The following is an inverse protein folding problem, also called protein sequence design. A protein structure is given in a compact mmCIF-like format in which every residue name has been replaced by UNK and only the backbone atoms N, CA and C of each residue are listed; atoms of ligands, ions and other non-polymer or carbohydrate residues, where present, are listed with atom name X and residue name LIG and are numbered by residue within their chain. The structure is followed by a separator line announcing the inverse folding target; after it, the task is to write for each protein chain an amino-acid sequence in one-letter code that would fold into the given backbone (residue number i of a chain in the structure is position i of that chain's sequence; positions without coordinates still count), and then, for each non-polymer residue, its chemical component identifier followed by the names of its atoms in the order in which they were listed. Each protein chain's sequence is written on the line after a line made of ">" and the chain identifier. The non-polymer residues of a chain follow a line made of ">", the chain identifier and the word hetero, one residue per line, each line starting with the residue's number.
data_IF_507021710930
#
_entry.id   IF_507021710930
#
_cell.length_a   1.000
_cell.length_b   1.000
_cell.length_c   1.000
_cell.angle_alpha   90.00
_cell.angle_beta   90.00
_cell.angle_gamma   90.00
#
_symmetry.space_group_name_H-M   'P 1'
#
loop_
_entity.id
_entity.type
_entity.pdbx_description
1 polymer ?
#
# COMPACT_ATOMS: atom_id res chain seq x y z
N UNK A 1 -10.17 6.02 -8.27
CA UNK A 1 -10.21 5.03 -9.18
C UNK A 1 -11.07 4.95 -10.29
N UNK A 2 -10.70 4.94 -11.64
CA UNK A 2 -11.49 4.97 -12.52
C UNK A 2 -11.19 3.76 -13.31
N UNK A 3 -12.19 2.75 -14.22
CA UNK A 3 -11.82 2.05 -15.05
C UNK A 3 -11.52 2.24 -16.49
N UNK A 4 -10.50 1.79 -16.89
CA UNK A 4 -9.99 1.91 -17.97
C UNK A 4 -9.69 0.51 -18.78
N UNK A 5 -9.57 0.51 -20.35
CA UNK A 5 -9.87 -1.12 -21.16
C UNK A 5 -8.61 -1.29 -20.80
N UNK A 6 -8.59 -2.55 -20.63
CA UNK A 6 -6.88 -3.34 -20.66
C UNK A 6 -7.21 -5.02 -20.84
N UNK A 7 -6.28 -5.21 -21.13
CA UNK A 7 -6.31 -7.08 -21.38
C UNK A 7 -6.13 -7.53 -19.91
N UNK A 8 -5.49 -7.13 -18.63
CA UNK A 8 -5.59 -7.68 -17.49
C UNK A 8 -6.08 -6.68 -16.46
N UNK A 9 -6.67 -6.40 -15.40
CA UNK A 9 -6.93 -5.97 -14.50
C UNK A 9 -6.29 -6.16 -12.91
N UNK A 10 -5.34 -5.50 -12.72
CA UNK A 10 -4.63 -6.18 -11.53
C UNK A 10 -5.59 -5.23 -10.35
N UNK A 11 -5.89 -5.56 -9.51
CA UNK A 11 -6.37 -4.87 -8.22
C UNK A 11 -5.96 -5.59 -7.25
N UNK A 12 -5.59 -4.48 -6.32
CA UNK A 12 -4.31 -4.76 -4.98
C UNK A 12 -5.19 -3.50 -3.88
N UNK A 13 -5.36 -4.22 -2.65
CA UNK A 13 -6.37 -3.41 -1.44
C UNK A 13 -6.24 -3.84 -0.57
N UNK A 14 -5.74 -2.74 0.70
CA UNK A 14 -6.20 -3.31 1.84
C UNK A 14 -7.35 -2.61 2.73
N UNK A 15 -7.83 -2.96 3.86
CA UNK A 15 -8.41 -2.23 4.64
C UNK A 15 -9.72 -1.85 3.78
N UNK A 16 -9.91 -0.36 3.64
CA UNK A 16 -11.09 0.45 3.61
C UNK A 16 -10.95 0.85 2.01
N UNK A 17 -9.50 0.38 1.52
CA UNK A 17 -9.40 0.31 -0.08
C UNK A 17 -10.45 -0.59 -0.90
N UNK A 18 -11.00 -1.61 -0.12
CA UNK A 18 -12.30 -2.09 -0.91
C UNK A 18 -13.25 -1.76 -1.31
N UNK A 19 -13.69 -0.64 -0.44
CA UNK A 19 -14.92 0.22 -1.13
C UNK A 19 -14.64 1.04 -2.27
N UNK A 20 -13.46 1.64 -2.77
CA UNK A 20 -12.43 2.41 -3.96
C UNK A 20 -12.70 1.68 -4.85
N UNK A 21 -12.25 0.07 -4.58
CA UNK A 21 -12.84 -1.03 -6.03
C UNK A 21 -13.98 -1.28 -5.97
N UNK A 22 -14.98 -1.39 -5.33
CA UNK A 22 -16.65 -1.76 -5.41
C UNK A 22 -16.69 -0.46 -6.22
N UNK A 23 -16.82 1.07 -5.25
CA UNK A 23 -17.07 2.01 -6.62
C UNK A 23 -16.83 2.36 -7.80
N UNK A 24 -15.60 1.67 -7.74
CA UNK A 24 -14.98 1.99 -9.33
C UNK A 24 -15.78 1.00 -10.45
N UNK A 25 -15.83 -0.38 -9.76
CA UNK A 25 -16.48 -1.30 -10.32
C UNK A 25 -18.22 -1.19 -10.41
N UNK A 26 -18.84 -0.32 -9.73
CA UNK A 26 -19.89 0.10 -9.94
C UNK A 26 -20.14 1.41 -11.06
N UNK A 27 -18.89 2.27 -11.44
CA UNK A 27 -19.10 3.00 -12.22
C UNK A 27 -19.17 2.72 -13.98
N UNK A 28 -18.09 1.44 -13.54
CA UNK A 28 -18.09 0.55 -14.91
C UNK A 28 -19.01 0.17 -15.73
N UNK A 29 -18.99 0.73 -17.25
CA UNK A 29 -20.07 0.80 -18.23
C UNK A 29 -19.69 -0.85 -18.10
N UNK A 30 -18.64 -1.36 -18.41
CA UNK A 30 -18.38 -2.84 -19.20
C UNK A 30 -18.02 -3.25 -17.79
N UNK A 31 -18.54 -3.54 -16.63
CA UNK A 31 -18.44 -3.91 -15.49
C UNK A 31 -18.11 -5.94 -15.28
N UNK A 32 -18.76 -6.55 -15.96
CA UNK A 32 -18.28 -7.94 -16.02
C UNK A 32 -17.71 -8.32 -17.18
N UNK A 33 -16.84 -7.25 -18.14
CA UNK A 33 -15.92 -7.53 -19.01
C UNK A 33 -14.70 -7.40 -18.10
N UNK A 34 -14.72 -6.50 -17.36
CA UNK A 34 -13.72 -5.82 -16.69
C UNK A 34 -13.16 -7.49 -15.31
N UNK A 35 -14.63 -7.86 -15.04
CA UNK A 35 -14.46 -8.82 -13.87
C UNK A 35 -14.12 -10.04 -14.73
N UNK A 36 -14.19 -10.77 -15.63
CA UNK A 36 -13.61 -11.68 -16.81
C UNK A 36 -12.43 -11.65 -16.76
N UNK A 37 -11.63 -10.42 -16.73
CA UNK A 37 -10.04 -10.33 -16.97
C UNK A 37 -9.63 -9.73 -15.79
N UNK A 38 -9.90 -9.67 -14.65
CA UNK A 38 -9.49 -8.98 -13.29
C UNK A 38 -8.96 -10.31 -12.09
N UNK A 39 -7.80 -9.67 -11.75
CA UNK A 39 -7.42 -10.54 -10.71
C UNK A 39 -7.24 -9.69 -9.77
N UNK A 40 -7.73 -10.07 -8.66
CA UNK A 40 -8.04 -9.20 -7.11
C UNK A 40 -7.23 -9.48 -5.79
N UNK A 41 -6.31 -9.02 -5.48
CA UNK A 41 -5.75 -9.33 -4.24
C UNK A 41 -6.25 -8.54 -3.04
N UNK A 42 -6.65 -8.70 -1.97
CA UNK A 42 -7.22 -8.33 -0.73
C UNK A 42 -6.12 -8.90 0.50
N UNK A 43 -5.95 -7.74 1.46
CA UNK A 43 -5.45 -8.29 2.61
C UNK A 43 -6.22 -7.23 3.67
N UNK A 44 -6.90 -7.77 4.67
CA UNK A 44 -6.85 -6.58 6.15
C UNK A 44 -6.14 -5.73 6.33
N UNK A 45 -6.60 -4.42 6.87
CA UNK A 45 -6.43 -3.00 6.86
C UNK A 45 -5.45 -2.96 8.54
N UNK A 46 -4.31 -1.73 8.00
CA UNK A 46 -3.38 -1.92 9.39
C UNK A 46 -3.72 -2.12 10.89
N UNK A 47 -5.29 -1.43 10.68
CA UNK A 47 -6.27 -1.14 11.61
C UNK A 47 -7.23 -2.67 12.28
N UNK A 48 -6.95 -3.18 11.28
CA UNK A 48 -7.44 -4.66 11.41
C UNK A 48 -9.01 -4.67 10.51
N UNK A 49 -9.61 -3.69 9.60
CA UNK A 49 -10.32 -3.40 8.82
C UNK A 49 -10.37 -4.54 7.92
N UNK A 50 -11.40 -5.22 7.89
CA UNK A 50 -11.63 -6.51 6.67
C UNK A 50 -12.63 -6.38 6.09
N UNK A 51 -12.80 -6.37 4.94
CA UNK A 51 -13.78 -5.76 3.72
C UNK A 51 -13.72 -7.50 2.69
N UNK A 52 -13.07 -8.42 3.00
CA UNK A 52 -12.68 -9.16 2.02
C UNK A 52 -14.03 -10.07 1.34
N UNK A 53 -15.11 -10.29 1.96
CA UNK A 53 -15.89 -10.65 1.49
C UNK A 53 -16.78 -9.63 0.32
N UNK A 54 -17.32 -8.86 0.41
CA UNK A 54 -17.56 -7.80 -0.38
C UNK A 54 -16.52 -7.66 -1.57
N UNK A 55 -15.09 -8.17 -1.79
CA UNK A 55 -14.61 -8.20 -2.72
C UNK A 55 -14.72 -9.36 -3.66
N UNK A 56 -14.78 -10.47 -2.68
CA UNK A 56 -14.56 -12.00 -2.95
C UNK A 56 -16.41 -11.96 -3.36
N UNK A 57 -17.49 -11.78 -3.51
CA UNK A 57 -18.65 -11.42 -3.84
C UNK A 57 -18.77 -10.86 -5.25
N UNK A 58 -17.64 -10.18 -6.07
CA UNK A 58 -17.69 -9.08 -6.95
C UNK A 58 -17.44 -10.25 -8.20
N UNK A 59 -17.34 -11.50 -7.98
CA UNK A 59 -17.02 -12.51 -8.68
C UNK A 59 -15.69 -12.05 -9.87
N UNK A 60 -15.07 -11.38 -9.53
CA UNK A 60 -13.82 -11.67 -10.95
C UNK A 60 -13.52 -13.12 -10.99
N UNK A 61 -12.20 -12.89 -12.20
CA UNK A 61 -12.25 -14.46 -12.41
C UNK A 61 -10.79 -14.70 -11.71
N UNK A 62 -9.80 -14.01 -10.84
CA UNK A 62 -9.22 -14.69 -9.60
C UNK A 62 -9.38 -13.71 -8.52
N UNK A 63 -9.63 -14.50 -7.46
CA UNK A 63 -9.24 -13.34 -6.33
C UNK A 63 -8.23 -14.30 -5.51
N UNK A 64 -7.33 -13.63 -4.47
CA UNK A 64 -6.39 -13.80 -3.39
C UNK A 64 -6.56 -13.05 -2.58
N UNK A 65 -6.86 -13.62 -1.14
CA UNK A 65 -6.68 -12.78 0.12
C UNK A 65 -5.50 -13.11 0.77
N UNK A 66 -4.85 -12.55 1.04
CA UNK A 66 -3.98 -12.60 2.46
C UNK A 66 -3.94 -12.12 3.93
N UNK A 67 -3.09 -12.52 4.48
CA UNK A 67 -3.58 -11.93 5.95
C UNK A 67 -2.91 -11.05 6.14
N UNK A 68 -1.80 -10.26 5.57
CA UNK A 68 -0.91 -9.11 5.36
C UNK A 68 -0.71 -8.50 4.30
N UNK A 69 0.25 -7.39 4.24
CA UNK A 69 0.92 -6.83 3.24
C UNK A 69 2.27 -7.73 2.51
N UNK A 70 3.05 -8.41 3.29
CA UNK A 70 3.84 -8.69 3.67
C UNK A 70 4.08 -10.30 3.13
N UNK A 71 2.52 -11.46 3.04
CA UNK A 71 1.73 -12.02 2.93
C UNK A 71 1.45 -12.23 1.25
N UNK A 72 0.75 -10.82 0.71
CA UNK A 72 0.59 -10.67 -0.49
C UNK A 72 1.38 -10.64 -1.52
N UNK A 73 2.52 -9.86 -1.32
CA UNK A 73 3.78 -9.34 -1.96
C UNK A 73 4.19 -10.30 -2.78
N UNK A 74 4.54 -11.33 -2.12
CA UNK A 74 5.38 -12.73 -3.04
C UNK A 74 4.16 -12.94 -4.02
N UNK A 75 3.13 -13.39 -3.73
CA UNK A 75 1.97 -13.13 -4.73
C UNK A 75 1.86 -12.09 -5.82
N UNK A 76 2.11 -10.84 -5.50
CA UNK A 76 1.94 -9.70 -6.63
C UNK A 76 3.07 -10.42 -7.29
N UNK A 77 4.28 -10.06 -6.90
CA UNK A 77 5.56 -10.65 -8.02
C UNK A 77 5.46 -12.04 -8.87
N UNK A 78 5.06 -12.80 -8.17
CA UNK A 78 4.49 -13.92 -9.18
C UNK A 78 3.42 -13.75 -10.14
N UNK A 79 2.51 -12.91 -10.13
CA UNK A 79 1.59 -12.68 -10.80
C UNK A 79 2.20 -11.48 -11.90
N UNK A 80 2.69 -10.43 -11.50
CA UNK A 80 3.43 -9.61 -12.51
C UNK A 80 4.53 -9.92 -13.50
N UNK A 81 5.38 -11.55 -12.98
CA UNK A 81 6.01 -11.57 -14.00
C UNK A 81 5.50 -12.47 -15.19
N UNK A 82 4.30 -12.60 -15.51
CA UNK A 82 3.31 -13.24 -15.88
C UNK A 82 2.51 -12.20 -16.89
N UNK A 83 2.82 -10.89 -15.87
CA UNK A 83 1.89 -9.66 -16.85
C UNK A 83 2.45 -9.32 -17.84
N UNK A 84 1.47 -8.58 -18.79
CA UNK A 84 1.97 -8.30 -20.47
C UNK A 84 1.68 -6.64 -20.34
N UNK A 85 2.05 -5.96 -21.47
CA UNK A 85 2.02 -4.73 -21.84
C UNK A 85 0.15 -4.44 -21.85
N UNK A 86 -0.36 -3.91 -22.00
CA UNK A 86 -2.16 -3.61 -21.39
C UNK A 86 -2.64 -3.67 -20.59
N UNK A 87 -1.49 -4.21 -19.24
CA UNK A 87 -1.99 -4.53 -18.02
C UNK A 87 -2.66 -2.97 -17.46
N UNK A 88 -3.81 -2.94 -16.45
CA UNK A 88 -3.80 -1.68 -16.11
C UNK A 88 -3.62 -2.45 -14.06
N UNK A 89 -3.76 -1.30 -13.52
CA UNK A 89 -2.79 -1.53 -12.03
C UNK A 89 -3.98 -0.72 -11.34
N UNK A 90 -4.64 -1.41 -10.30
CA UNK A 90 -5.66 -0.03 -9.65
C UNK A 90 -5.35 -0.73 -7.95
N UNK A 91 -4.40 0.53 -7.54
CA UNK A 91 -4.14 0.36 -5.67
C UNK A 91 -4.65 1.10 -5.02
N UNK A 92 -5.50 0.55 -3.69
CA UNK A 92 -6.67 1.19 -3.10
C UNK A 92 -5.98 0.85 -1.70
N UNK A 93 -6.59 1.59 -0.76
CA UNK A 93 -6.20 1.39 0.97
C UNK A 93 -4.89 2.04 1.25
N UNK A 94 -4.20 1.66 2.21
CA UNK A 94 -3.32 2.16 3.05
C UNK A 94 -1.55 2.62 2.23
N UNK A 95 -1.25 3.81 2.66
CA UNK A 95 -0.11 4.35 2.11
C UNK A 95 0.98 3.53 1.83
N UNK A 96 1.07 2.12 3.28
CA UNK A 96 2.11 0.86 3.22
C UNK A 96 1.48 0.12 2.36
N UNK A 97 0.79 -0.16 1.61
CA UNK A 97 0.44 -1.04 0.47
C UNK A 97 0.43 -0.16 -0.76
N UNK A 98 0.00 0.66 -0.95
CA UNK A 98 0.53 1.62 -2.21
C UNK A 98 1.78 1.58 -2.12
N UNK A 99 2.61 2.05 -1.75
CA UNK A 99 3.53 2.41 -1.70
C UNK A 99 4.42 1.12 -1.87
N UNK A 100 4.66 -0.02 -1.57
CA UNK A 100 4.87 -1.46 -1.88
C UNK A 100 4.25 -1.97 -2.46
N UNK A 101 3.19 -2.04 -3.32
CA UNK A 101 2.91 -2.95 -4.62
C UNK A 101 3.11 -1.69 -5.80
N UNK A 102 2.73 -0.27 -5.90
CA UNK A 102 4.08 0.38 -6.44
C UNK A 102 5.06 -0.02 -7.01
N UNK A 103 6.41 -0.22 -5.90
CA UNK A 103 7.67 -0.37 -5.85
C UNK A 103 7.42 -1.93 -6.63
N UNK A 104 6.86 -2.68 -6.36
CA UNK A 104 6.72 -4.17 -7.16
C UNK A 104 6.10 -3.95 -8.40
N UNK A 105 5.62 -3.09 -8.88
CA UNK A 105 5.14 -3.05 -10.37
C UNK A 105 6.51 -2.27 -11.11
N UNK A 106 6.44 -0.79 -10.76
CA UNK A 106 7.74 -0.65 -11.16
C UNK A 106 8.88 -1.00 -11.21
N UNK A 107 9.58 -2.09 -10.49
CA UNK A 107 10.51 -3.26 -10.42
C UNK A 107 10.51 -4.08 -11.85
N UNK A 108 9.47 -3.96 -12.45
CA UNK A 108 8.69 -5.39 -13.56
C UNK A 108 8.76 -4.03 -15.03
N UNK A 109 9.02 -2.47 -14.95
CA UNK A 109 9.07 -2.09 -16.40
C UNK A 109 7.73 -1.59 -16.61
N UNK A 110 7.50 -1.83 -15.75
CA UNK A 110 5.44 -0.97 -16.29
C UNK A 110 5.36 0.46 -16.03
N UNK A 111 5.19 1.49 -17.11
CA UNK A 111 4.70 2.91 -17.15
C UNK A 111 4.00 2.95 -15.59
N UNK A 112 4.27 4.05 -15.44
CA UNK A 112 3.49 4.95 -14.21
C UNK A 112 2.15 4.89 -14.52
N UNK A 113 1.95 5.48 -16.07
CA UNK A 113 0.59 5.91 -16.52
C UNK A 113 -0.15 4.92 -16.86
N UNK A 114 -0.17 3.39 -16.47
CA UNK A 114 -0.93 1.89 -15.93
C UNK A 114 -1.14 1.94 -14.45
N UNK A 115 -0.84 2.82 -13.67
CA UNK A 115 -1.16 3.00 -12.26
C UNK A 115 -2.06 3.80 -12.00
N UNK A 116 -3.21 3.70 -11.72
CA UNK A 116 -4.05 4.12 -10.96
C UNK A 116 -3.94 4.08 -9.41
N UNK A 117 -3.77 4.86 -8.76
CA UNK A 117 -3.67 4.87 -7.10
C UNK A 117 -4.61 5.64 -6.30
N UNK A 118 -5.78 5.43 -5.08
CA UNK A 118 -6.88 5.80 -4.21
C UNK A 118 -6.55 5.53 -2.37
N UNK A 119 -5.86 6.34 -2.41
CA UNK A 119 -5.58 5.97 -0.39
C UNK A 119 -6.80 5.99 0.17
N UNK A 120 -7.40 5.15 0.75
CA UNK A 120 -8.61 5.16 1.99
C UNK A 120 -7.77 4.69 3.21
N UNK A 121 -8.62 5.16 4.52
CA UNK A 121 -8.61 4.55 5.65
C UNK A 121 -7.36 4.82 6.28
N UNK A 122 -6.25 4.03 6.87
CA UNK A 122 -5.20 4.81 7.76
C UNK A 122 -4.30 5.40 7.06
N UNK A 123 -4.28 6.43 7.72
CA UNK A 123 -2.72 7.04 7.22
C UNK A 123 -1.62 7.04 8.26
N UNK A 124 -1.44 5.48 8.77
CA UNK A 124 -0.14 5.26 9.46
C UNK A 124 1.10 4.91 8.67
N UNK A 125 2.19 5.54 8.95
CA UNK A 125 3.13 5.87 8.39
C UNK A 125 4.17 4.51 8.32
N UNK A 126 4.99 3.80 7.13
CA UNK A 126 6.04 3.50 6.84
C UNK A 126 7.42 4.42 6.90
N UNK A 127 8.32 3.69 8.04
CA UNK A 127 9.58 4.47 8.20
C UNK A 127 10.61 4.38 8.22
N UNK A 128 11.79 4.68 7.44
CA UNK A 128 12.76 4.41 7.69
C UNK A 128 13.44 4.85 8.57
N UNK A 129 14.65 3.92 9.69
CA UNK A 129 15.61 5.00 10.23
C UNK A 129 17.12 5.40 9.62
N UNK A 130 17.42 6.17 9.82
CA UNK A 130 18.46 6.40 9.20
C UNK A 130 19.51 5.93 9.58
N UNK A 131 19.80 5.77 11.02
CA UNK A 131 20.76 5.10 11.49
C UNK A 131 20.96 4.05 11.06
N UNK A 132 20.13 2.76 11.48
CA UNK A 132 20.12 1.33 11.63
C UNK A 132 19.62 0.85 9.97
N UNK A 133 19.24 1.65 9.22
CA UNK A 133 18.31 1.15 8.03
C UNK A 133 16.89 0.31 8.48
N UNK A 134 16.72 0.45 9.71
CA UNK A 134 15.22 -0.92 10.10
C UNK A 134 14.53 -0.21 9.42
N UNK A 135 12.82 -0.62 9.10
CA UNK A 135 11.80 0.12 8.95
C UNK A 135 11.02 -0.32 10.26
N UNK A 136 10.55 1.27 10.55
CA UNK A 136 9.09 0.95 11.45
C UNK A 136 8.15 0.61 11.03
N UNK A 137 7.22 0.21 10.54
CA UNK A 137 6.06 -0.14 10.26
C UNK A 137 4.31 0.97 11.17
N UNK A 138 3.83 1.28 10.20
CA UNK A 138 2.51 1.85 11.36
C UNK A 138 2.59 2.93 12.31
N UNK A 139 3.51 4.03 12.12
CA UNK A 139 3.94 4.73 13.06
C UNK A 139 2.91 5.74 12.30
N UNK A 140 2.08 6.29 14.14
CA UNK A 140 1.63 6.96 14.57
C UNK A 140 1.32 8.38 14.98
N UNK A 141 3.01 8.31 15.60
CA UNK A 141 3.60 9.44 16.45
C UNK A 141 4.24 9.97 15.69
N UNK A 142 4.74 11.41 16.31
CA UNK A 142 6.09 12.00 15.70
C UNK A 142 6.60 12.67 17.14
N UNK A 143 8.07 12.98 17.76
CA UNK A 143 8.36 11.72 17.69
C UNK A 143 8.51 10.36 18.21
N UNK A 144 8.79 9.18 17.59
CA UNK A 144 8.56 7.60 17.69
C UNK A 144 9.83 6.85 17.81
N UNK A 145 9.72 5.83 18.75
CA UNK A 145 10.85 4.84 18.91
C UNK A 145 10.97 3.82 17.28
N UNK A 146 12.66 3.81 16.95
CA UNK A 146 12.57 3.24 16.15
C UNK A 146 12.91 1.40 17.11
N UNK A 147 11.48 0.50 16.18
CA UNK A 147 11.60 -1.07 16.56
C UNK A 147 13.15 -1.62 16.26
N UNK A 148 13.69 -0.66 15.98
CA UNK A 148 14.93 -1.90 15.64
C UNK A 148 16.28 -1.93 16.56
N UNK A 149 16.55 -0.60 16.74
CA UNK A 149 17.49 0.56 17.37
C UNK A 149 16.91 0.79 18.47
N UNK A 150 15.74 1.59 19.12
CA UNK A 150 15.63 1.72 19.82
C UNK A 150 15.69 3.62 19.99
N UNK A 151 16.37 4.04 19.18
CA UNK A 151 16.19 5.72 18.83
C UNK A 151 15.12 6.24 18.91
N UNK A 152 15.13 7.58 19.25
CA UNK A 152 14.12 8.55 18.75
C UNK A 152 13.91 9.40 17.96
N UNK A 153 12.82 8.70 16.81
CA UNK A 153 13.30 9.88 15.22
C UNK A 153 11.77 10.73 15.38
N UNK A 154 12.19 11.26 14.68
CA UNK A 154 11.08 12.67 14.05
C UNK A 154 11.20 12.03 12.61
N UNK A 155 10.26 11.86 12.25
CA UNK A 155 9.57 11.95 10.68
C UNK A 155 9.74 12.64 9.48
N UNK A 156 10.12 12.93 8.63
CA UNK A 156 10.37 13.84 7.70
C UNK A 156 9.82 13.38 6.39
N UNK A 157 9.09 14.84 5.97
CA UNK A 157 8.22 14.95 4.82
C UNK A 157 9.13 14.21 3.64
N UNK A 158 9.85 13.76 3.90
CA UNK A 158 10.74 12.87 2.47
C UNK A 158 10.33 11.05 2.20
N UNK A 159 9.21 11.31 1.35
CA UNK A 159 9.36 9.63 0.73
C UNK A 159 10.25 9.23 -0.57
N UNK A 160 10.27 7.51 0.22
CA UNK A 160 11.88 7.44 -0.55
C UNK A 160 10.56 5.99 -1.53
N UNK A 161 10.18 6.42 -2.63
CA UNK A 161 9.35 5.64 -3.70
C UNK A 161 10.07 4.40 -4.00
N UNK A 162 11.68 3.67 -3.79
CA UNK A 162 12.55 3.05 -3.97
C UNK A 162 12.38 2.02 -2.72
N UNK A 163 12.17 2.96 -1.27
CA UNK A 163 11.76 1.95 0.02
C UNK A 163 10.64 1.85 0.21
N UNK A 164 9.49 2.62 -0.38
CA UNK A 164 8.25 2.45 0.36
C UNK A 164 8.35 3.34 1.27
N UNK A 165 8.87 4.34 2.19
CA UNK A 165 9.03 4.40 3.56
C UNK A 165 9.40 6.15 3.40
N UNK A 166 9.21 6.89 4.38
CA UNK A 166 9.22 8.25 4.77
C UNK A 166 10.94 7.99 5.46
N UNK A 167 11.55 8.81 5.87
CA UNK A 167 13.10 9.06 6.27
C UNK A 167 12.63 9.45 8.10
N UNK A 168 13.30 8.55 8.46
CA UNK A 168 13.27 8.96 10.11
C UNK A 168 14.70 9.19 10.69
N UNK A 169 14.76 10.51 11.32
CA UNK A 169 16.11 11.31 11.44
C UNK A 169 16.13 11.06 13.17
N UNK A 170 17.18 10.90 13.61
CA UNK A 170 17.30 10.88 14.89
C UNK A 170 17.42 12.12 15.70
N UNK A 171 16.16 12.43 16.41
CA UNK A 171 15.44 13.95 16.77
C UNK A 171 16.58 14.63 17.92
N UNK A 172 17.66 13.83 18.86
CA UNK A 172 18.15 14.10 19.97
C UNK A 172 19.84 13.91 19.63
N UNK A 173 19.78 14.40 17.95
CA UNK A 173 21.21 14.02 18.30
C UNK A 173 22.31 15.37 18.07
N UNK A 174 21.59 16.42 18.03
CA UNK A 174 22.42 17.52 18.87
C UNK A 174 22.34 18.04 20.32
N UNK A 175 21.36 17.27 20.74
CA UNK A 175 21.07 17.61 22.54
C UNK A 175 20.47 16.28 22.98
N UNK A 176 21.49 15.64 23.13
CA UNK A 176 21.09 13.42 23.40
C UNK A 176 20.39 13.50 25.02
N UNK A 177 19.11 12.96 24.67
CA UNK A 177 18.46 13.28 25.68
C UNK A 177 17.02 13.92 26.03
N UNK A 178 17.34 15.31 25.26
CA UNK A 178 15.93 16.01 25.01
C UNK A 178 15.49 15.56 23.71
N UNK A 179 14.08 14.76 24.24
CA UNK A 179 13.08 14.36 22.96
C UNK A 179 11.91 15.18 23.32
N UNK A 180 11.41 15.65 22.54
CA UNK A 180 10.31 16.10 22.62
C UNK A 180 8.97 14.99 23.03
N UNK A 181 7.87 15.51 23.97
CA UNK A 181 6.64 14.51 24.28
C UNK A 181 6.26 14.14 22.32
N UNK A 182 5.11 13.06 22.21
CA UNK A 182 5.30 12.38 21.35
C UNK A 182 4.03 12.56 20.86
N UNK A 183 3.75 13.83 20.19
CA UNK A 183 2.27 13.89 19.52
C UNK A 183 1.55 12.82 18.22
N UNK A 184 0.63 12.55 18.58
CA UNK A 184 -0.30 11.88 17.56
C UNK A 184 -0.68 12.63 15.88
N UNK A 185 -0.02 11.98 15.05
CA UNK A 185 -0.25 13.34 14.09
C UNK A 185 -0.89 12.53 12.85
N UNK A 186 -0.94 11.21 12.84
CA UNK A 186 -1.84 10.31 11.51
C UNK A 186 -2.64 9.27 12.46
N UNK A 187 -3.78 8.97 12.14
CA UNK A 187 -5.17 7.53 12.87
C UNK A 187 -5.03 6.79 11.45
#
# INVERSE_FOLDING_TARGET
>A
LEARPASLHLIIADGEGAAAVVGMLERANDRSDLLATAHVMYCPGPDGTDQSASLKDLGAAQYFHAPSIPALLPRLARVLSAAHMGTQFYLAGSEGLIGQAEREIMNTGFPHASVQKEHRGSTLRRVQCVHCKGITENVATDPFKCSHCGLSLFVRDHYSRRLAAFQGVNIDAEDPGQVPESVVRVK
#
